data_IF_160589738127
#
_entry.id   IF_160589738127
#
_cell.length_a   1.000
_cell.length_b   1.000
_cell.length_c   1.000
_cell.angle_alpha   90.00
_cell.angle_beta   90.00
_cell.angle_gamma   90.00
#
_symmetry.space_group_name_H-M   'P 1'
#
loop_
_entity.id
_entity.type
_entity.pdbx_description
1 polymer ?
#
# COMPACT_ATOMS: atom_id res chain seq x y z
N UNK A 1 -24.82 32.10 -23.20
CA UNK A 1 -24.57 31.11 -22.18
C UNK A 1 -23.48 30.33 -21.96
N UNK A 2 -22.64 30.27 -20.76
CA UNK A 2 -21.40 29.92 -20.69
C UNK A 2 -22.01 28.12 -20.00
N UNK A 3 -21.41 27.65 -21.37
CA UNK A 3 -21.17 26.28 -21.25
C UNK A 3 -20.59 25.81 -20.25
N UNK A 4 -21.07 25.13 -18.67
CA UNK A 4 -21.47 24.35 -17.52
C UNK A 4 -20.46 23.16 -18.38
N UNK A 5 -19.28 23.25 -17.95
CA UNK A 5 -18.45 21.73 -18.03
C UNK A 5 -18.99 20.63 -17.25
N UNK A 6 -19.87 19.93 -17.54
CA UNK A 6 -20.54 18.83 -16.25
C UNK A 6 -19.04 18.43 -16.46
N UNK A 7 -18.84 18.23 -14.83
CA UNK A 7 -17.42 17.37 -14.62
C UNK A 7 -18.16 15.79 -14.35
N UNK A 8 -18.00 14.41 -15.84
CA UNK A 8 -18.37 14.00 -15.39
C UNK A 8 -17.99 12.55 -14.58
N UNK A 9 -18.52 12.43 -13.49
CA UNK A 9 -18.24 11.76 -12.47
C UNK A 9 -17.57 10.20 -13.00
N UNK A 10 -16.51 9.80 -12.52
CA UNK A 10 -15.92 8.37 -12.90
C UNK A 10 -16.72 7.17 -12.72
N UNK A 11 -17.06 6.53 -13.49
CA UNK A 11 -17.56 5.25 -13.14
C UNK A 11 -17.06 4.31 -11.80
N UNK A 12 -17.67 3.28 -11.18
CA UNK A 12 -17.06 2.69 -10.25
C UNK A 12 -15.90 2.17 -10.54
N UNK A 13 -16.15 1.46 -11.71
CA UNK A 13 -14.91 0.44 -12.68
C UNK A 13 -13.14 1.50 -12.80
N UNK A 14 -13.99 2.89 -13.31
CA UNK A 14 -12.77 3.24 -13.91
C UNK A 14 -12.29 4.19 -12.20
N UNK A 15 -12.70 4.25 -11.04
CA UNK A 15 -12.21 4.14 -9.95
C UNK A 15 -11.52 3.42 -9.23
N UNK A 16 -12.22 1.85 -9.25
CA UNK A 16 -11.19 0.99 -8.92
C UNK A 16 -9.69 0.90 -9.66
N UNK A 17 -10.16 0.66 -11.26
CA UNK A 17 -8.78 1.24 -11.71
C UNK A 17 -8.04 2.42 -11.61
N UNK A 18 -8.16 3.52 -11.09
CA UNK A 18 -7.32 4.51 -10.60
C UNK A 18 -6.88 4.13 -8.93
N UNK A 19 -7.47 3.12 -8.25
CA UNK A 19 -6.64 3.24 -7.03
C UNK A 19 -5.90 2.01 -7.63
N UNK A 20 -5.87 1.07 -8.19
CA UNK A 20 -5.04 -0.11 -8.79
C UNK A 20 -3.82 0.54 -8.99
N UNK A 21 -4.19 1.66 -9.65
CA UNK A 21 -2.43 2.44 -10.54
C UNK A 21 -1.67 3.11 -9.10
N UNK A 22 -2.68 3.95 -8.68
CA UNK A 22 -2.24 4.23 -6.98
C UNK A 22 -1.30 3.31 -6.57
N UNK A 23 -1.72 2.06 -6.35
CA UNK A 23 -1.16 1.18 -5.33
C UNK A 23 0.31 0.57 -6.20
N UNK A 24 0.02 0.09 -7.65
CA UNK A 24 1.36 0.25 -8.61
C UNK A 24 2.67 0.85 -8.00
N UNK A 25 1.50 2.23 -7.87
CA UNK A 25 2.52 3.69 -7.98
C UNK A 25 3.68 3.68 -6.74
N UNK A 26 2.73 2.80 -5.48
CA UNK A 26 3.30 2.82 -4.02
C UNK A 26 4.04 1.84 -4.34
N UNK A 27 4.31 1.03 -4.68
CA UNK A 27 5.22 -0.32 -4.81
C UNK A 27 6.06 0.13 -5.77
N UNK A 28 6.46 0.77 -6.91
CA UNK A 28 7.11 1.34 -7.45
C UNK A 28 8.07 2.62 -7.32
N UNK A 29 7.67 3.38 -6.51
CA UNK A 29 7.96 3.74 -5.33
C UNK A 29 9.01 3.67 -4.78
N UNK A 30 8.59 2.61 -3.77
CA UNK A 30 9.40 1.53 -2.87
C UNK A 30 10.37 0.72 -3.58
N UNK A 31 10.48 0.03 -4.66
CA UNK A 31 11.20 -0.54 -4.96
C UNK A 31 12.57 0.91 -5.40
N UNK A 32 12.19 1.62 -5.52
CA UNK A 32 13.07 3.07 -6.14
C UNK A 32 13.84 3.39 -5.30
N UNK A 33 13.76 3.22 -4.24
CA UNK A 33 14.27 3.45 -2.89
C UNK A 33 14.85 4.88 -2.90
N UNK A 34 13.65 5.93 -3.30
CA UNK A 34 13.96 7.43 -3.95
C UNK A 34 12.67 7.97 -2.43
N UNK A 35 13.50 8.79 -1.73
CA UNK A 35 12.53 9.71 -0.82
C UNK A 35 11.35 10.43 -1.66
N UNK A 36 12.04 11.09 -2.52
CA UNK A 36 11.11 12.37 -3.19
C UNK A 36 9.65 11.22 -3.79
N UNK A 37 10.01 10.11 -4.51
CA UNK A 37 9.03 9.45 -5.43
C UNK A 37 8.17 8.87 -3.93
N UNK A 38 8.74 8.05 -3.10
CA UNK A 38 7.76 7.85 -2.00
C UNK A 38 6.79 8.85 -1.18
N UNK A 39 7.40 10.15 -1.13
CA UNK A 39 6.87 11.44 -0.68
C UNK A 39 5.49 11.85 -1.39
N UNK A 40 6.04 11.91 -2.74
CA UNK A 40 4.90 12.29 -3.72
C UNK A 40 3.37 10.77 -3.90
N UNK A 41 3.56 9.43 -3.51
CA UNK A 41 2.57 8.84 -3.40
C UNK A 41 1.55 8.96 -2.10
N UNK A 42 2.18 9.72 -1.04
CA UNK A 42 1.34 9.81 0.49
C UNK A 42 0.28 11.33 0.96
N UNK A 43 -0.43 11.25 1.38
CA UNK A 43 -1.18 11.99 1.80
C UNK A 43 0.17 12.59 3.00
N UNK A 44 0.48 13.96 3.18
CA UNK A 44 1.68 14.42 3.62
C UNK A 44 0.75 15.30 5.21
N UNK A 45 0.00 14.27 5.41
CA UNK A 45 -0.64 14.71 6.66
C UNK A 45 -0.45 14.42 8.58
N UNK A 46 -1.33 14.88 9.53
CA UNK A 46 -0.88 14.18 10.68
C UNK A 46 -1.41 12.87 10.46
N UNK A 47 -2.83 12.87 10.03
CA UNK A 47 -3.59 11.35 10.08
C UNK A 47 -3.20 10.59 9.17
N UNK A 48 -1.92 10.94 8.15
CA UNK A 48 -0.99 9.38 7.99
C UNK A 48 -0.75 8.48 8.75
N UNK A 49 -0.83 6.97 8.87
CA UNK A 49 -0.22 5.48 9.42
C UNK A 49 0.08 5.09 8.70
N UNK A 50 1.58 4.25 9.42
CA UNK A 50 2.23 3.38 9.04
C UNK A 50 2.73 2.68 10.16
N UNK A 51 2.68 1.36 9.38
CA UNK A 51 3.28 -0.28 10.08
C UNK A 51 4.11 -0.84 9.43
N UNK A 52 5.33 -0.62 9.36
CA UNK A 52 6.20 -1.37 8.86
C UNK A 52 6.35 -2.61 9.19
N UNK A 53 6.46 -4.02 8.67
CA UNK A 53 6.94 -5.76 9.17
C UNK A 53 7.57 -5.42 10.44
N UNK A 54 7.08 -5.87 11.80
CA UNK A 54 7.48 -5.54 13.01
C UNK A 54 8.00 -4.53 13.17
N UNK A 55 7.41 -3.66 12.77
CA UNK A 55 7.61 -2.06 13.51
C UNK A 55 6.04 -1.65 14.37
N UNK A 56 6.60 -0.98 15.23
CA UNK A 56 5.47 0.04 15.94
C UNK A 56 4.51 0.75 15.00
N UNK A 57 3.39 1.19 15.60
CA UNK A 57 2.73 2.38 14.84
C UNK A 57 3.42 3.59 14.71
N UNK A 58 3.81 4.29 13.59
CA UNK A 58 4.28 5.52 12.78
C UNK A 58 2.84 6.15 12.56
N UNK A 59 2.66 7.84 13.59
CA UNK A 59 2.35 8.33 13.18
C UNK A 59 2.21 10.06 12.62
N UNK A 60 1.64 10.36 12.15
CA UNK A 60 2.64 11.24 10.97
C UNK A 60 2.98 11.28 9.75
N UNK A 61 3.12 12.31 9.08
CA UNK A 61 4.01 12.17 7.78
C UNK A 61 5.35 12.58 8.14
N UNK A 62 5.79 13.02 9.06
CA UNK A 62 6.77 13.18 8.85
C UNK A 62 7.99 11.83 9.80
N UNK A 63 7.16 11.69 10.52
CA UNK A 63 7.92 10.19 10.89
C UNK A 63 7.46 8.83 9.96
N UNK A 64 6.61 9.03 9.37
CA UNK A 64 6.59 8.04 8.25
C UNK A 64 7.59 8.65 7.02
N UNK A 65 7.86 9.54 6.97
CA UNK A 65 8.99 10.35 6.18
C UNK A 65 10.33 9.42 6.52
N UNK A 66 10.52 9.96 7.98
CA UNK A 66 12.00 9.50 8.40
C UNK A 66 12.15 7.86 8.62
N UNK A 67 11.01 7.08 8.41
CA UNK A 67 11.10 5.85 8.57
C UNK A 67 11.39 5.28 7.02
N UNK A 68 10.94 6.00 6.06
CA UNK A 68 11.32 5.34 4.68
C UNK A 68 12.62 6.00 4.30
N UNK A 69 13.15 6.96 4.77
CA UNK A 69 14.92 7.46 4.65
C UNK A 69 15.73 6.24 5.11
N UNK A 70 15.21 5.91 6.52
CA UNK A 70 15.85 5.03 7.07
C UNK A 70 15.74 3.50 6.10
N UNK A 71 14.60 3.28 5.68
CA UNK A 71 14.70 1.91 5.26
C UNK A 71 15.27 2.05 3.66
N UNK A 72 15.55 3.33 3.29
CA UNK A 72 16.22 3.07 1.80
C UNK A 72 17.51 3.43 1.82
N UNK A 73 18.02 3.98 2.86
CA UNK A 73 19.31 4.45 3.06
C UNK A 73 20.27 2.98 3.67
N UNK A 74 19.48 1.73 4.27
CA UNK A 74 19.86 0.37 4.55
C UNK A 74 19.40 -0.92 3.76
N UNK A 75 18.86 -0.14 2.38
CA UNK A 75 18.21 -1.27 1.37
C UNK A 75 19.28 -1.11 -0.25
N UNK A 76 19.96 -2.22 -0.58
CA UNK A 76 20.46 -1.84 -1.91
C UNK A 76 20.04 -2.25 -3.00
N UNK A 77 18.77 -3.18 -3.07
CA UNK A 77 17.81 -3.89 -3.59
C UNK A 77 16.30 -4.17 -3.21
N UNK A 78 15.43 -3.90 -3.39
CA UNK A 78 14.23 -4.17 -3.58
C UNK A 78 13.01 -4.55 -5.11
N UNK A 79 12.73 -5.36 -5.14
CA UNK A 79 11.30 -5.67 -5.86
C UNK A 79 10.44 -6.52 -5.29
N UNK A 80 9.43 -5.96 -6.08
CA UNK A 80 8.04 -6.72 -5.64
C UNK A 80 7.09 -7.15 -6.26
N UNK A 81 6.46 -8.16 -6.35
CA UNK A 81 5.58 -8.86 -7.07
C UNK A 81 4.08 -8.65 -6.29
N UNK A 82 3.35 -8.52 -6.46
CA UNK A 82 2.08 -8.03 -6.01
C UNK A 82 1.23 -8.59 -6.53
N UNK A 83 -0.12 -9.79 -5.49
CA UNK A 83 -0.77 -10.55 -5.77
C UNK A 83 -1.76 -10.57 -5.07
N UNK A 84 -2.93 -11.39 -5.41
CA UNK A 84 -4.33 -11.14 -4.72
C UNK A 84 -4.91 -9.70 -4.39
N UNK A 85 -4.40 -8.93 -5.03
CA UNK A 85 -4.95 -7.78 -5.13
C UNK A 85 -6.21 -7.29 -4.80
N UNK A 86 -7.19 -7.02 -3.82
CA UNK A 86 -8.53 -6.59 -3.94
C UNK A 86 -8.65 -5.22 -3.09
N UNK A 87 -9.72 -4.80 -4.20
CA UNK A 87 -9.59 -3.25 -4.23
C UNK A 87 -11.18 -3.23 -3.32
N UNK A 88 -11.84 -2.34 -2.52
CA UNK A 88 -12.47 -1.43 -2.24
C UNK A 88 -12.81 -0.18 -1.99
N UNK A 89 -13.88 0.27 -2.20
CA UNK A 89 -14.53 1.76 -2.09
C UNK A 89 -15.49 2.22 -1.35
N UNK A 90 -14.94 3.39 -0.43
CA UNK A 90 -15.75 3.64 0.50
C UNK A 90 -15.83 5.32 0.22
N UNK A 91 -17.05 5.99 -0.79
CA UNK A 91 -17.02 7.63 -1.09
C UNK A 91 -15.28 7.81 -1.37
N UNK A 92 -14.71 9.14 -1.04
CA UNK A 92 -13.38 8.78 -1.74
C UNK A 92 -12.12 8.15 -0.89
N UNK A 93 -12.82 7.45 -0.25
CA UNK A 93 -11.90 6.50 0.24
C UNK A 93 -11.64 4.93 -0.20
N UNK A 94 -10.52 4.69 -0.33
CA UNK A 94 -10.55 2.92 -0.88
C UNK A 94 -9.47 2.31 -0.37
N UNK A 95 -9.45 1.22 0.00
CA UNK A 95 -8.49 0.08 0.77
C UNK A 95 -8.25 -1.34 0.11
N UNK A 96 -6.81 -1.10 -0.26
CA UNK A 96 -6.33 -2.82 -1.27
C UNK A 96 -6.03 -3.20 -0.31
N UNK A 97 -6.40 -4.64 -0.19
CA UNK A 97 -5.25 -5.74 0.41
C UNK A 97 -4.97 -6.44 -0.17
N UNK A 98 -3.66 -7.15 -0.02
CA UNK A 98 -2.82 -7.91 -1.47
C UNK A 98 -1.61 -8.14 -0.65
N UNK A 99 -1.02 -9.05 -1.43
CA UNK A 99 0.36 -9.89 -0.82
C UNK A 99 1.42 -9.38 -1.78
N UNK A 100 2.49 -9.52 -0.37
CA UNK A 100 3.43 -8.45 -0.92
C UNK A 100 5.12 -9.80 -1.33
N UNK A 101 5.09 -10.01 -2.81
CA UNK A 101 6.14 -11.32 -2.67
C UNK A 101 7.59 -10.06 -2.65
N UNK A 102 7.99 -10.10 -2.35
CA UNK A 102 9.55 -9.32 -1.97
C UNK A 102 11.23 -9.92 -1.59
N UNK A 103 11.70 -9.12 -2.94
CA UNK A 103 12.67 -10.00 -3.51
C UNK A 103 13.96 -8.56 -2.57
N UNK A 104 15.24 -9.05 -1.69
CA UNK A 104 15.79 -8.31 -2.03
C UNK A 104 17.05 -8.71 -2.40
N UNK A 105 17.51 -9.43 -3.43
CA UNK A 105 18.58 -9.79 -3.97
C UNK A 105 18.18 -10.10 -5.48
N UNK A 106 19.06 -9.67 -6.31
CA UNK A 106 18.06 -9.76 -8.08
C UNK A 106 18.50 -11.31 -8.17
N UNK A 107 18.96 -11.90 -7.96
CA UNK A 107 19.74 -13.55 -8.07
C UNK A 107 19.34 -14.59 -7.09
N UNK A 108 18.14 -14.16 -6.77
CA UNK A 108 17.23 -15.23 -5.47
C UNK A 108 15.91 -15.24 -5.82
N UNK A 109 15.50 -16.56 -6.05
CA UNK A 109 14.29 -17.14 -6.33
C UNK A 109 13.32 -17.26 -4.85
N UNK A 110 13.79 -16.95 -3.78
CA UNK A 110 13.40 -16.63 -2.29
C UNK A 110 12.84 -15.05 -2.04
N UNK A 111 11.90 -15.46 -1.82
CA UNK A 111 10.66 -14.19 -1.73
C UNK A 111 9.86 -14.40 -0.71
N UNK A 112 10.42 -12.85 0.37
CA UNK A 112 9.65 -12.96 1.94
C UNK A 112 8.07 -12.72 1.29
N UNK A 113 6.88 -13.24 1.82
CA UNK A 113 5.66 -13.07 1.68
C UNK A 113 5.59 -12.01 2.97
N UNK A 114 4.27 -10.69 2.42
CA UNK A 114 3.83 -10.49 3.52
C UNK A 114 2.63 -9.88 2.80
N UNK A 115 1.54 -9.80 4.28
CA UNK A 115 0.26 -9.39 4.06
C UNK A 115 -0.02 -7.69 4.15
N UNK A 116 -0.58 -7.07 2.96
CA UNK A 116 -0.52 -5.74 3.01
C UNK A 116 -1.98 -5.59 3.57
N UNK A 117 -2.58 -4.35 4.20
CA UNK A 117 -3.57 -3.21 3.71
C UNK A 117 -3.12 -1.99 3.53
N UNK A 118 -3.56 -1.30 2.56
CA UNK A 118 -3.26 -0.11 2.12
C UNK A 118 -4.23 0.75 1.96
N UNK A 119 -4.84 1.46 2.72
CA UNK A 119 -5.69 2.61 2.68
C UNK A 119 -5.27 3.77 1.94
N UNK A 120 -6.70 4.44 0.38
CA UNK A 120 -6.31 5.65 0.17
C UNK A 120 -7.48 6.81 -0.23
N UNK A 121 -6.95 8.01 -0.13
CA UNK A 121 -8.07 8.93 0.44
C UNK A 121 -7.28 9.64 -1.30
N UNK A 122 -8.62 10.30 -1.66
CA UNK A 122 -8.68 11.19 -3.13
C UNK A 122 -8.88 12.65 -2.58
N UNK A 123 -7.86 13.64 -2.06
CA UNK A 123 -8.07 14.63 -1.32
C UNK A 123 -7.97 15.55 -2.89
N UNK A 124 -7.49 15.60 -4.01
CA UNK A 124 -7.78 15.93 -5.37
C UNK A 124 -8.10 15.29 -6.06
N UNK A 125 -7.21 15.03 -7.32
CA UNK A 125 -7.68 14.17 -8.36
C UNK A 125 -7.27 12.92 -8.23
N UNK A 126 -6.12 12.99 -7.49
CA UNK A 126 -4.95 11.73 -7.69
C UNK A 126 -5.64 11.05 -5.91
N UNK A 127 -5.44 9.61 -6.03
CA UNK A 127 -5.63 9.05 -4.93
C UNK A 127 -3.75 8.73 -4.49
N UNK A 128 -4.29 9.08 -2.96
CA UNK A 128 -2.55 9.08 -2.14
C UNK A 128 -3.04 8.45 -1.02
N UNK A 129 -1.77 7.19 -0.48
CA UNK A 129 -1.92 6.66 0.58
C UNK A 129 -1.65 7.54 2.07
N UNK A 130 -2.67 6.58 2.48
CA UNK A 130 -2.75 7.42 4.35
C UNK A 130 -3.14 6.51 4.76
N UNK A 131 -2.66 5.15 5.10
CA UNK A 131 -2.26 3.92 6.04
C UNK A 131 -1.24 2.59 4.91
N UNK A 132 -0.21 2.69 5.66
CA UNK A 132 0.24 0.88 4.89
C UNK A 132 0.51 0.47 6.15
N UNK A 133 0.07 -0.89 6.49
CA UNK A 133 0.61 -1.53 7.34
C UNK A 133 0.88 -3.16 6.72
N UNK A 134 1.67 -3.31 6.70
CA UNK A 134 2.08 -4.91 6.64
C UNK A 134 3.07 -5.69 7.63
N UNK A 135 2.44 -6.97 7.57
CA UNK A 135 3.09 -8.07 8.09
C UNK A 135 3.10 -9.44 7.75
N UNK A 136 4.26 -10.08 8.20
CA UNK A 136 4.82 -11.55 7.49
C UNK A 136 3.89 -12.37 7.54
N UNK A 137 3.64 -13.08 6.67
CA UNK A 137 3.28 -14.63 6.36
C UNK A 137 4.06 -15.45 7.31
N UNK A 138 3.37 -16.01 8.40
CA UNK A 138 4.38 -16.51 9.20
C UNK A 138 3.87 -18.22 8.76
N UNK A 139 2.76 -18.58 8.40
CA UNK A 139 2.03 -19.95 7.88
C UNK A 139 1.31 -19.84 6.87
N UNK A 140 0.96 -21.06 5.82
CA UNK A 140 -0.14 -20.81 5.33
C UNK A 140 -1.16 -20.84 5.75
N UNK A 141 -2.25 -19.78 5.55
CA UNK A 141 -3.92 -19.82 5.79
C UNK A 141 -4.44 -21.18 6.19
N UNK A 142 -5.17 -21.54 7.14
CA UNK A 142 -6.19 -22.78 6.71
C UNK A 142 -6.64 -22.82 5.39
N UNK A 143 -7.06 -24.15 4.78
CA UNK A 143 -7.68 -23.91 3.68
C UNK A 143 -9.51 -23.48 4.11
N UNK A 144 -9.97 -23.20 3.26
CA UNK A 144 -11.28 -22.09 3.48
C UNK A 144 -12.29 -24.01 3.54
N UNK A 145 -12.36 -23.46 4.96
CA UNK A 145 -13.46 -23.90 6.41
C UNK A 145 -13.03 -24.65 7.05
N UNK A 146 -12.10 -24.62 7.19
CA UNK A 146 -11.44 -24.75 8.40
C UNK A 146 -10.55 -23.87 9.17
N UNK A 147 -11.16 -24.16 10.42
CA UNK A 147 -10.84 -22.64 11.42
C UNK A 147 -9.50 -23.27 12.57
N UNK A 148 -9.05 -22.71 12.63
CA UNK A 148 -7.69 -23.15 13.19
C UNK A 148 -7.84 -23.30 14.57
N UNK A 149 -7.49 -23.96 16.15
CA UNK A 149 -8.21 -24.26 16.83
C UNK A 149 -7.36 -22.97 18.28
N UNK A 150 -6.34 -22.70 17.88
CA UNK A 150 -5.69 -22.03 18.36
C UNK A 150 -6.29 -20.36 18.57
N UNK A 151 -7.32 -20.44 17.30
CA UNK A 151 -8.26 -18.84 17.66
C UNK A 151 -9.69 -19.08 18.37
N UNK A 152 -9.85 -20.12 18.43
CA UNK A 152 -11.28 -20.48 19.38
C UNK A 152 -11.29 -20.18 20.91
N UNK A 153 -9.90 -19.54 21.38
CA UNK A 153 -9.56 -19.33 23.05
C UNK A 153 -9.83 -17.77 23.05
#
# INVERSE_FOLDING_TARGET
MPLVKETTVASQEETIEQVKRANERFYRAFESLDIARMAAVWVQAERAKCVHPGWSLLSGWEAIRQSWETIFANTDYMRFVITDAAVHLYGRVAWVTCTENLSDAPDTLQMSRMLATNVYEQPGEEWRLVHHHASPVMRPGPAMGEVDPEFLN
#
